data_IF_862759512157
#
_entry.id   IF_862759512157
#
_cell.length_a   1.000
_cell.length_b   1.000
_cell.length_c   1.000
_cell.angle_alpha   90.00
_cell.angle_beta   90.00
_cell.angle_gamma   90.00
#
_symmetry.space_group_name_H-M   'P 1'
#
loop_
_entity.id
_entity.type
_entity.pdbx_description
1 polymer ?
#
# COMPACT_ATOMS: atom_id res chain seq x y z
N UNK A 1 -8.51 -17.11 34.49
CA UNK A 1 -7.71 -15.83 33.36
C UNK A 1 -8.85 -15.10 32.64
N UNK A 2 -9.15 -14.00 32.54
CA UNK A 2 -9.72 -13.32 31.69
C UNK A 2 -10.54 -13.60 30.73
N UNK A 3 -9.70 -14.38 29.56
CA UNK A 3 -10.33 -14.87 28.54
C UNK A 3 -11.05 -15.90 28.79
N UNK A 4 -11.56 -16.86 29.45
CA UNK A 4 -12.05 -17.63 30.06
C UNK A 4 -13.46 -17.44 30.14
N UNK A 5 -13.13 -16.25 31.26
CA UNK A 5 -14.45 -16.00 32.02
C UNK A 5 -15.45 -14.86 31.55
N UNK A 6 -15.20 -14.39 30.00
CA UNK A 6 -15.42 -13.32 29.32
C UNK A 6 -15.77 -14.12 27.76
N UNK A 7 -15.55 -15.55 27.41
CA UNK A 7 -15.54 -15.73 26.29
C UNK A 7 -17.16 -16.05 26.18
N UNK A 8 -18.42 -15.61 25.98
CA UNK A 8 -19.57 -15.26 25.65
C UNK A 8 -20.05 -13.61 25.38
N UNK A 9 -19.10 -12.93 25.89
CA UNK A 9 -19.23 -11.29 25.62
C UNK A 9 -17.92 -10.87 25.00
N UNK A 10 -16.56 -11.02 25.20
CA UNK A 10 -15.29 -11.00 24.55
C UNK A 10 -14.64 -11.80 23.37
N UNK A 11 -14.25 -11.39 21.95
CA UNK A 11 -13.30 -11.71 20.98
C UNK A 11 -11.76 -10.35 21.19
N UNK A 12 -11.03 -11.84 21.21
CA UNK A 12 -9.11 -11.39 21.05
C UNK A 12 -9.12 -12.07 19.52
N UNK A 13 -8.27 -10.54 19.26
CA UNK A 13 -7.98 -10.95 17.94
C UNK A 13 -6.31 -10.81 18.01
N UNK A 14 -5.12 -11.53 18.07
CA UNK A 14 -4.20 -11.29 17.76
C UNK A 14 -3.64 -11.12 16.52
N UNK A 15 -2.01 -10.35 16.08
CA UNK A 15 -1.73 -9.96 14.68
C UNK A 15 -0.53 -9.97 15.47
N UNK A 16 0.42 -11.19 14.20
CA UNK A 16 2.12 -10.99 13.78
C UNK A 16 2.44 -11.95 12.99
N UNK A 17 3.54 -11.65 12.55
CA UNK A 17 4.33 -13.02 11.76
C UNK A 17 4.37 -13.87 11.84
N UNK A 18 4.02 -14.87 11.57
CA UNK A 18 3.74 -16.21 11.42
C UNK A 18 4.76 -16.72 12.35
N UNK A 19 6.03 -17.05 12.84
CA UNK A 19 7.23 -17.28 13.71
C UNK A 19 6.78 -16.79 15.46
N UNK A 20 6.58 -15.23 15.02
CA UNK A 20 6.30 -14.72 16.12
C UNK A 20 5.11 -14.73 16.54
N UNK A 21 3.87 -15.02 15.70
CA UNK A 21 2.76 -15.62 16.81
C UNK A 21 2.90 -17.35 17.30
N UNK A 22 3.56 -17.92 16.71
CA UNK A 22 3.96 -19.45 17.10
C UNK A 22 4.29 -19.47 18.26
N UNK A 23 5.53 -18.58 18.62
CA UNK A 23 6.48 -18.17 19.85
C UNK A 23 5.70 -17.86 20.91
N UNK A 24 4.35 -17.00 20.70
CA UNK A 24 3.46 -16.30 21.48
C UNK A 24 2.86 -17.41 22.12
N UNK A 25 1.92 -18.30 21.11
CA UNK A 25 1.33 -19.29 21.68
C UNK A 25 1.99 -20.59 22.24
N UNK A 26 3.01 -20.74 21.63
CA UNK A 26 4.23 -22.17 22.47
C UNK A 26 4.55 -21.49 23.70
N UNK A 27 4.66 -20.16 24.27
CA UNK A 27 4.30 -19.76 25.80
C UNK A 27 3.46 -20.39 26.64
N UNK A 28 2.48 -20.85 26.72
CA UNK A 28 1.97 -21.54 27.71
C UNK A 28 0.66 -22.46 26.76
N UNK A 29 1.38 -23.98 26.91
CA UNK A 29 -0.36 -24.88 25.88
C UNK A 29 -1.90 -23.78 26.30
N UNK A 30 -2.10 -23.46 27.35
CA UNK A 30 -3.36 -23.10 27.33
C UNK A 30 -3.66 -21.83 26.61
N UNK A 31 -3.23 -21.18 25.92
CA UNK A 31 -2.75 -20.00 24.84
C UNK A 31 -3.39 -20.55 23.58
N UNK A 32 -2.52 -21.95 23.23
CA UNK A 32 -2.73 -22.29 21.46
C UNK A 32 -4.23 -22.88 21.85
N UNK A 33 -4.64 -23.67 22.80
CA UNK A 33 -6.03 -23.70 23.14
C UNK A 33 -7.09 -22.89 22.65
N UNK A 34 -6.73 -21.36 23.28
CA UNK A 34 -7.41 -20.32 23.13
C UNK A 34 -7.56 -19.27 21.57
N UNK A 35 -6.67 -19.58 20.66
CA UNK A 35 -6.74 -18.81 19.53
C UNK A 35 -6.96 -20.52 18.61
N UNK A 36 -7.85 -21.23 18.54
CA UNK A 36 -8.50 -21.97 17.09
C UNK A 36 -8.42 -21.32 15.96
N UNK A 37 -8.82 -20.19 16.03
CA UNK A 37 -8.60 -19.73 14.37
C UNK A 37 -7.49 -19.34 14.10
N UNK A 38 -6.45 -19.49 12.97
CA UNK A 38 -5.19 -18.91 12.35
C UNK A 38 -6.06 -18.33 11.31
N UNK A 39 -6.06 -17.03 10.81
CA UNK A 39 -5.73 -16.72 9.11
C UNK A 39 -4.14 -16.35 9.18
N UNK A 40 -4.14 -17.04 7.90
CA UNK A 40 -2.85 -16.45 7.21
C UNK A 40 -2.79 -15.35 6.52
N UNK A 41 -2.11 -14.13 6.39
CA UNK A 41 -2.45 -13.36 5.27
C UNK A 41 -0.75 -13.47 4.61
N UNK A 42 -0.79 -13.58 2.93
CA UNK A 42 0.42 -13.58 2.06
C UNK A 42 0.17 -12.58 2.00
N UNK A 43 1.58 -11.70 1.64
CA UNK A 43 1.94 -10.51 0.68
C UNK A 43 0.61 -10.72 -0.97
N UNK A 44 0.07 -9.51 -1.21
CA UNK A 44 -0.34 -9.48 -2.67
C UNK A 44 0.51 -9.94 -3.43
N UNK A 45 0.39 -10.98 -5.02
CA UNK A 45 1.56 -10.56 -5.40
C UNK A 45 1.08 -9.40 -6.75
N UNK A 46 1.77 -9.36 -7.78
CA UNK A 46 1.95 -7.91 -8.84
C UNK A 46 0.48 -7.80 -9.50
N UNK A 47 0.07 -9.03 -9.49
CA UNK A 47 -1.40 -8.80 -10.15
C UNK A 47 -2.50 -8.19 -9.23
N UNK A 48 -2.74 -8.85 -7.92
CA UNK A 48 -3.69 -8.52 -7.28
C UNK A 48 -3.15 -7.06 -6.45
N UNK A 49 -1.96 -6.35 -6.33
CA UNK A 49 -1.59 -5.28 -6.24
C UNK A 49 -2.31 -4.41 -7.27
N UNK A 50 -2.16 -4.48 -8.31
CA UNK A 50 -2.67 -4.26 -9.76
C UNK A 50 -4.10 -4.26 -9.03
N UNK A 51 -5.10 -5.47 -9.43
CA UNK A 51 -6.60 -5.58 -8.99
C UNK A 51 -7.35 -4.33 -7.94
N UNK A 52 -6.10 -3.93 -6.86
CA UNK A 52 -6.43 -3.41 -5.48
C UNK A 52 -6.63 -1.63 -5.80
N UNK A 53 -5.39 -1.41 -7.16
CA UNK A 53 -5.39 -0.24 -7.18
C UNK A 53 -6.74 0.03 -8.35
N UNK A 54 -7.38 -0.88 -8.94
CA UNK A 54 -8.26 -0.97 -10.08
C UNK A 54 -9.43 -0.53 -9.20
N UNK A 55 -9.23 -1.39 -7.85
CA UNK A 55 -11.08 -1.36 -7.18
C UNK A 55 -11.07 -0.44 -6.10
N UNK A 56 -9.88 0.61 -6.27
CA UNK A 56 -9.80 1.87 -5.42
C UNK A 56 -10.21 2.57 -6.00
N UNK A 57 -9.37 3.04 -7.85
CA UNK A 57 -9.80 4.28 -8.31
C UNK A 57 -11.35 4.03 -8.73
N UNK A 58 -11.83 2.63 -8.93
CA UNK A 58 -13.27 2.53 -9.22
C UNK A 58 -14.25 2.54 -8.40
N UNK A 59 -13.96 2.78 -7.37
CA UNK A 59 -14.77 3.25 -5.89
C UNK A 59 -14.64 5.00 -5.94
N UNK A 60 -13.65 5.52 -6.19
CA UNK A 60 -13.64 6.56 -6.27
C UNK A 60 -14.21 7.41 -7.65
N UNK A 61 -14.70 6.41 -8.83
CA UNK A 61 -15.06 6.88 -9.82
C UNK A 61 -13.93 6.88 -11.13
N UNK A 62 -13.18 6.60 -10.60
CA UNK A 62 -11.83 6.70 -11.79
C UNK A 62 -10.95 5.54 -12.52
N UNK A 63 -10.65 5.89 -13.61
CA UNK A 63 -10.57 4.86 -14.04
C UNK A 63 -8.89 5.17 -14.97
N UNK A 64 -8.08 4.46 -15.48
CA UNK A 64 -6.58 4.22 -15.89
C UNK A 64 -6.52 4.81 -17.14
N UNK A 65 -5.53 5.18 -17.84
CA UNK A 65 -5.66 4.91 -19.34
C UNK A 65 -4.87 3.70 -19.50
N UNK A 66 -4.98 2.89 -20.92
CA UNK A 66 -4.74 1.70 -21.25
C UNK A 66 -2.88 1.13 -20.73
N UNK A 67 -2.35 2.11 -21.00
CA UNK A 67 -0.93 2.13 -20.86
C UNK A 67 -0.31 2.43 -18.82
N UNK A 68 -1.03 3.05 -18.42
CA UNK A 68 -1.04 3.59 -17.04
C UNK A 68 -0.61 2.52 -15.82
N UNK A 69 -0.58 1.09 -16.03
CA UNK A 69 -0.27 -0.04 -15.07
C UNK A 69 0.41 -0.58 -15.59
N UNK A 70 0.96 -0.78 -17.00
CA UNK A 70 2.10 -1.28 -17.42
C UNK A 70 3.16 -1.40 -16.65
N UNK A 71 3.94 -0.28 -16.42
CA UNK A 71 5.10 0.36 -15.76
C UNK A 71 5.39 -0.12 -14.23
N UNK A 72 4.07 -0.51 -13.49
CA UNK A 72 3.64 -0.88 -12.47
C UNK A 72 4.29 -2.12 -12.31
N UNK A 73 3.78 -3.13 -13.02
CA UNK A 73 4.01 -4.37 -13.22
C UNK A 73 5.40 -5.10 -12.64
N UNK A 74 6.09 -4.42 -13.13
CA UNK A 74 7.70 -4.94 -13.26
C UNK A 74 8.11 -4.22 -11.77
N UNK A 75 7.69 -2.95 -11.22
CA UNK A 75 8.10 -2.71 -9.80
C UNK A 75 7.80 -3.43 -8.60
N UNK A 76 6.11 -3.74 -8.96
CA UNK A 76 5.44 -4.83 -7.76
C UNK A 76 6.08 -6.25 -8.03
N UNK A 77 6.41 -6.76 -9.16
CA UNK A 77 7.10 -7.73 -9.20
C UNK A 77 8.66 -8.08 -8.69
N UNK A 78 9.64 -6.87 -8.66
CA UNK A 78 10.40 -6.70 -7.96
C UNK A 78 10.34 -6.35 -6.64
N UNK A 79 9.47 -5.69 -5.93
CA UNK A 79 8.71 -5.79 -4.24
C UNK A 79 8.41 -7.10 -3.79
N UNK A 80 7.93 -7.67 -4.67
CA UNK A 80 7.51 -9.09 -4.87
C UNK A 80 8.19 -10.23 -4.41
N UNK A 81 9.34 -9.99 -5.16
CA UNK A 81 10.11 -11.09 -5.24
C UNK A 81 11.56 -10.84 -4.22
N UNK A 82 12.03 -9.69 -4.02
CA UNK A 82 12.85 -8.65 -3.06
C UNK A 82 12.40 -9.35 -1.92
N UNK A 83 12.84 -10.16 -0.71
CA UNK A 83 12.82 -10.25 0.37
C UNK A 83 14.09 -10.99 1.66
N UNK A 84 14.06 -10.69 2.90
CA UNK A 84 14.69 -11.03 3.80
C UNK A 84 13.77 -11.84 4.76
N UNK A 85 15.04 -12.62 5.59
CA UNK A 85 14.38 -13.47 6.59
C UNK A 85 14.55 -12.58 8.16
N UNK A 86 13.55 -13.08 8.80
CA UNK A 86 14.16 -12.41 10.05
C UNK A 86 14.70 -12.83 11.06
N UNK A 87 15.05 -12.57 12.11
CA UNK A 87 15.71 -12.89 13.16
C UNK A 87 14.85 -14.41 13.38
N UNK A 88 13.79 -14.31 13.78
CA UNK A 88 12.91 -15.65 14.06
C UNK A 88 12.56 -16.26 12.81
N UNK A 89 13.41 -15.78 11.73
CA UNK A 89 12.49 -17.24 10.63
C UNK A 89 11.62 -16.36 9.71
N UNK A 90 10.74 -15.94 9.71
CA UNK A 90 9.64 -15.02 8.94
C UNK A 90 10.54 -14.54 7.68
N UNK A 91 9.45 -15.15 6.98
CA UNK A 91 10.17 -14.33 5.06
C UNK A 91 9.25 -12.82 5.08
N UNK A 92 9.92 -12.21 5.05
CA UNK A 92 9.54 -10.43 4.94
C UNK A 92 9.93 -10.15 3.03
N UNK A 93 8.58 -9.67 2.56
CA UNK A 93 9.00 -9.27 1.31
C UNK A 93 8.82 -7.77 1.28
N UNK A 94 9.59 -6.88 0.41
CA UNK A 94 9.47 -5.43 0.51
C UNK A 94 8.40 -5.12 -0.04
N UNK A 95 7.36 -5.49 -0.42
CA UNK A 95 5.92 -5.07 -0.14
C UNK A 95 5.47 -5.08 0.94
N UNK A 96 5.84 -6.40 1.92
CA UNK A 96 5.41 -6.10 2.74
C UNK A 96 5.48 -4.71 3.79
N UNK A 97 6.88 -4.95 4.13
CA UNK A 97 7.87 -3.83 4.46
C UNK A 97 6.82 -2.40 4.17
N UNK A 98 6.78 -1.98 2.72
CA UNK A 98 6.38 -1.36 2.62
C UNK A 98 4.75 -1.03 2.81
N UNK A 99 3.72 -1.58 3.46
CA UNK A 99 2.32 -1.90 3.79
C UNK A 99 1.56 -2.15 3.12
N UNK A 100 1.92 -2.96 1.84
CA UNK A 100 1.18 -3.66 0.80
C UNK A 100 0.24 -2.87 0.18
N UNK A 101 -1.44 -3.38 0.38
CA UNK A 101 -2.40 -2.78 0.20
C UNK A 101 -2.24 -1.20 0.65
N UNK A 102 -2.09 -0.33 1.86
CA UNK A 102 -1.77 0.23 2.25
C UNK A 102 -0.94 1.50 0.91
N UNK A 103 0.59 0.63 0.81
CA UNK A 103 1.24 1.18 -0.08
C UNK A 103 0.44 1.61 -1.74
N UNK A 104 -0.22 0.33 -1.98
CA UNK A 104 -1.14 0.66 -3.57
C UNK A 104 -2.13 2.21 -3.14
N UNK A 105 -2.85 2.05 -1.71
CA UNK A 105 -3.81 2.86 -1.84
C UNK A 105 -3.28 4.57 -1.92
N UNK A 106 -2.00 4.16 -1.14
CA UNK A 106 -1.31 5.51 -1.31
C UNK A 106 -0.48 6.30 -2.59
N UNK A 107 -0.18 4.75 -3.25
CA UNK A 107 0.24 4.95 -4.72
C UNK A 107 -0.90 6.26 -5.73
N UNK A 108 -2.31 5.50 -5.23
CA UNK A 108 -3.70 6.00 -6.02
C UNK A 108 -4.19 7.53 -5.28
N UNK A 109 -3.66 7.38 -4.52
CA UNK A 109 -4.01 8.87 -3.61
C UNK A 109 -3.46 9.60 -4.17
N UNK A 110 -1.60 9.62 -4.40
CA UNK A 110 -0.76 10.51 -5.25
C UNK A 110 -1.37 10.66 -6.69
N UNK A 111 -1.38 9.62 -7.01
CA UNK A 111 -1.59 10.04 -8.67
C UNK A 111 -3.14 10.79 -8.59
N UNK A 112 -4.01 10.48 -7.92
CA UNK A 112 -5.47 11.58 -8.10
C UNK A 112 -4.96 12.75 -7.63
N UNK A 113 -4.18 12.79 -6.87
CA UNK A 113 -3.69 14.62 -6.64
C UNK A 113 -2.89 15.04 -7.75
N UNK A 114 -1.95 14.50 -8.70
CA UNK A 114 -0.97 15.43 -9.60
C UNK A 114 -2.22 15.17 -10.73
N UNK A 115 -2.79 14.32 -11.03
CA UNK A 115 -4.40 14.41 -12.03
C UNK A 115 -5.09 15.92 -11.39
N UNK A 116 -5.33 16.59 -10.22
CA UNK A 116 -6.27 17.24 -10.16
C UNK A 116 -5.42 18.67 -10.32
N UNK A 117 -3.79 18.54 -9.62
CA UNK A 117 -2.83 19.58 -9.65
C UNK A 117 -2.48 19.93 -11.70
N UNK A 118 -2.40 18.90 -12.55
CA UNK A 118 -2.30 18.88 -13.97
C UNK A 118 -3.77 19.78 -14.30
N UNK A 119 -5.17 19.05 -13.96
CA UNK A 119 -5.96 19.82 -14.23
C UNK A 119 -6.45 21.25 -14.26
N UNK A 120 -6.30 21.15 -12.80
CA UNK A 120 -6.11 22.90 -12.45
C UNK A 120 -5.20 23.58 -13.72
N UNK A 121 -4.03 23.20 -13.47
CA UNK A 121 -2.81 24.00 -14.15
C UNK A 121 -3.57 23.95 -15.73
N UNK A 122 -3.92 23.15 -16.33
CA UNK A 122 -4.33 23.39 -18.02
C UNK A 122 -5.90 24.38 -18.09
N UNK A 123 -7.03 24.29 -16.88
CA UNK A 123 -7.50 25.44 -16.55
C UNK A 123 -7.07 26.72 -16.29
N UNK A 124 -6.13 27.00 -16.38
CA UNK A 124 -5.23 28.41 -16.38
C UNK A 124 -5.46 29.26 -15.03
N UNK A 125 -6.32 28.59 -14.24
CA UNK A 125 -6.99 29.23 -13.11
C UNK A 125 -6.42 30.46 -12.20
N UNK A 126 -5.30 30.70 -12.55
CA UNK A 126 -4.04 31.52 -11.80
C UNK A 126 -4.59 33.62 -12.55
N UNK A 127 -5.70 33.07 -13.51
CA UNK A 127 -6.33 34.12 -14.04
C UNK A 127 -7.38 33.74 -14.87
N UNK A 128 -8.31 32.73 -13.98
CA UNK A 128 -9.53 32.74 -14.66
C UNK A 128 -10.70 33.56 -14.43
N UNK A 129 -11.32 33.72 -15.27
CA UNK A 129 -12.74 34.52 -14.63
C UNK A 129 -13.39 33.58 -14.52
N UNK A 130 -14.17 33.72 -12.97
CA UNK A 130 -14.95 32.68 -12.60
C UNK A 130 -16.35 33.35 -13.21
N UNK A 131 -16.34 34.37 -13.59
CA UNK A 131 -17.99 35.38 -14.03
C UNK A 131 -18.24 34.85 -15.39
N UNK A 132 -16.99 34.10 -16.04
CA UNK A 132 -16.95 33.54 -17.66
C UNK A 132 -18.04 31.95 -17.87
N UNK A 133 -19.32 32.43 -18.16
CA UNK A 133 -20.59 31.59 -18.67
C UNK A 133 -19.95 30.09 -19.26
N UNK A 134 -18.98 30.19 -19.92
CA UNK A 134 -18.40 29.19 -20.55
C UNK A 134 -16.72 28.18 -19.81
N UNK A 135 -16.90 29.28 -18.46
CA UNK A 135 -15.61 28.27 -17.97
C UNK A 135 -16.21 27.03 -17.25
N UNK A 136 -15.01 26.38 -18.02
CA UNK A 136 -15.03 24.81 -17.56
C UNK A 136 -15.76 23.98 -18.33
N UNK A 137 -16.96 24.68 -19.64
CA UNK A 137 -17.10 24.17 -20.86
C UNK A 137 -16.33 22.73 -21.68
N UNK A 138 -15.34 23.28 -21.71
CA UNK A 138 -14.32 22.83 -22.23
C UNK A 138 -13.02 21.26 -21.66
N UNK A 139 -14.17 21.41 -20.14
CA UNK A 139 -13.47 20.12 -19.24
C UNK A 139 -14.20 18.62 -19.76
N UNK A 140 -13.63 17.66 -20.24
CA UNK A 140 -14.22 16.90 -20.31
C UNK A 140 -14.48 16.05 -18.93
N UNK A 141 -15.32 15.15 -19.05
CA UNK A 141 -15.81 14.63 -17.70
C UNK A 141 -14.68 12.75 -17.57
N UNK A 142 -14.34 12.41 -18.74
CA UNK A 142 -13.27 11.86 -18.92
C UNK A 142 -11.79 12.71 -18.30
N UNK A 143 -11.26 13.65 -18.30
CA UNK A 143 -10.29 13.89 -17.61
C UNK A 143 -10.55 14.38 -16.24
N UNK A 144 -11.38 14.43 -16.03
CA UNK A 144 -11.71 14.60 -14.27
C UNK A 144 -11.21 12.84 -13.70
N UNK A 145 -11.50 11.91 -14.27
CA UNK A 145 -11.61 10.84 -14.36
C UNK A 145 -10.62 10.03 -14.20
N UNK A 146 -9.85 9.84 -15.33
CA UNK A 146 -8.95 9.49 -16.21
C UNK A 146 -7.61 9.43 -15.51
N UNK A 147 -6.73 8.63 -14.90
CA UNK A 147 -5.73 8.82 -14.28
C UNK A 147 -4.63 8.26 -15.58
N UNK A 148 -3.58 9.02 -15.67
CA UNK A 148 -2.41 8.74 -16.76
C UNK A 148 -1.37 8.13 -16.39
N UNK A 149 -0.66 7.13 -17.48
CA UNK A 149 0.77 6.80 -16.98
C UNK A 149 1.62 7.52 -15.88
N UNK A 150 1.85 9.01 -16.12
CA UNK A 150 2.48 10.35 -15.54
C UNK A 150 1.80 9.95 -14.58
N UNK A 151 0.67 10.30 -14.16
CA UNK A 151 0.11 10.32 -12.58
C UNK A 151 0.26 9.25 -11.39
N UNK A 152 0.53 7.95 -12.30
CA UNK A 152 0.68 6.76 -11.83
C UNK A 152 2.08 6.59 -11.18
N UNK A 153 2.83 6.95 -12.28
CA UNK A 153 4.67 7.26 -12.70
C UNK A 153 4.81 8.16 -11.05
N UNK A 154 4.00 9.06 -10.80
CA UNK A 154 4.39 10.18 -9.68
C UNK A 154 4.05 9.71 -8.82
N UNK A 155 2.45 8.84 -8.52
CA UNK A 155 2.15 8.88 -7.21
C UNK A 155 3.03 7.56 -6.75
N UNK A 156 3.41 6.70 -7.53
CA UNK A 156 4.50 5.48 -7.09
C UNK A 156 5.14 6.07 -6.47
N UNK A 157 6.16 6.51 -7.52
CA UNK A 157 7.44 7.80 -6.63
C UNK A 157 7.11 8.23 -5.46
N UNK A 158 6.16 9.56 -5.70
CA UNK A 158 5.61 9.63 -4.22
C UNK A 158 5.35 8.62 -3.14
N UNK A 159 4.78 7.40 -3.05
CA UNK A 159 4.72 6.68 -2.31
C UNK A 159 5.60 6.12 -1.73
N UNK A 160 6.86 5.88 -2.58
CA UNK A 160 8.49 4.97 -2.14
C UNK A 160 8.77 6.11 -0.79
N UNK A 161 9.69 5.47 -0.19
CA UNK A 161 10.66 5.39 0.57
C UNK A 161 11.43 6.59 -0.18
N UNK A 162 12.01 7.61 0.78
CA UNK A 162 12.61 8.68 -0.03
C UNK A 162 14.25 8.16 -0.52
N UNK A 163 14.69 7.39 0.12
CA UNK A 163 15.67 6.00 0.32
C UNK A 163 15.95 5.16 -0.72
N UNK A 164 14.46 5.04 -1.10
CA UNK A 164 14.21 3.99 -2.47
C UNK A 164 14.32 5.04 -3.64
N UNK A 165 13.77 6.16 -3.91
CA UNK A 165 13.57 7.08 -4.66
C UNK A 165 15.15 7.54 -5.45
N UNK A 166 15.98 7.42 -4.91
CA UNK A 166 17.26 8.71 -5.38
C UNK A 166 18.46 8.40 -5.35
N UNK A 167 18.68 6.65 -5.71
CA UNK A 167 20.09 5.70 -6.27
C UNK A 167 19.50 4.39 -5.75
N UNK A 168 20.08 3.76 -6.57
CA UNK A 168 20.62 2.05 -6.51
C UNK A 168 20.24 0.46 -5.40
N UNK A 169 19.94 1.55 -4.14
CA UNK A 169 19.67 0.52 -2.97
C UNK A 169 18.34 -0.41 -3.15
N UNK A 170 19.19 -1.78 -3.43
CA UNK A 170 18.55 -2.98 -3.60
C UNK A 170 17.63 -2.38 -2.25
N UNK A 171 15.75 -2.86 -2.81
CA UNK A 171 15.01 -2.63 -2.20
C UNK A 171 14.94 -3.61 -0.85
N UNK A 172 15.49 -4.71 -0.84
CA UNK A 172 16.08 -5.46 0.38
C UNK A 172 16.89 -4.80 1.46
N UNK A 173 18.12 -3.90 0.92
CA UNK A 173 18.93 -3.39 1.83
C UNK A 173 17.67 -2.77 2.78
N UNK A 174 17.29 -1.39 1.87
CA UNK A 174 16.34 -0.71 2.98
C UNK A 174 15.03 -1.21 3.83
N UNK A 175 14.34 -2.97 3.23
CA UNK A 175 13.90 -3.63 4.32
C UNK A 175 14.69 -3.76 5.74
N UNK A 176 15.65 -4.14 5.16
CA UNK A 176 16.57 -4.52 6.00
C UNK A 176 17.13 -3.37 7.08
N UNK A 177 17.22 -2.22 6.76
CA UNK A 177 17.30 -1.62 8.08
C UNK A 177 16.32 -0.66 8.39
N UNK A 178 15.11 -1.14 7.94
CA UNK A 178 13.63 -0.75 8.03
C UNK A 178 13.18 -1.55 9.76
N UNK A 179 13.80 -3.22 9.33
CA UNK A 179 13.68 -4.04 10.28
C UNK A 179 14.65 -3.60 11.52
N UNK A 180 15.45 -3.66 11.19
CA UNK A 180 16.46 -3.11 12.25
C UNK A 180 15.94 -1.91 13.06
N UNK A 181 15.42 -1.21 12.59
CA UNK A 181 14.89 0.30 13.34
C UNK A 181 13.72 -0.20 13.88
N UNK A 182 12.76 -0.66 13.40
CA UNK A 182 11.59 -1.46 14.41
C UNK A 182 12.22 -2.38 15.54
N UNK A 183 13.06 -2.81 15.24
CA UNK A 183 13.87 -3.98 16.66
C UNK A 183 14.01 -2.80 18.00
N UNK A 184 14.71 -1.82 17.14
CA UNK A 184 15.63 -0.76 18.79
C UNK A 184 14.70 0.26 19.12
N UNK A 185 13.26 0.29 18.47
CA UNK A 185 11.90 1.26 18.74
C UNK A 185 11.52 0.39 19.57
N UNK A 186 11.35 -0.93 19.82
CA UNK A 186 10.46 -1.91 20.51
C UNK A 186 10.97 -2.56 21.86
N UNK A 187 12.44 -1.97 22.05
CA UNK A 187 12.93 -2.43 23.58
C UNK A 187 13.17 -1.79 23.95
#
# INVERSE_FOLDING_TARGET
PFMENHRDDMVVIAAGYPMASQRVLAANDGLRGRFATLIEYTSYNPDQLIAIMEGIAAKDGDTFAPDALLSLRESFAQYYNAQITSSEGDVIRVIDGLGNGRFVRTVVEKAQLNRNSRIVSSLGLSGADLSDPDFGTDLDADMLTLLTAEDVHYGHQQALPPEMRTNGARASDWLRESEERRRTQTQ
#
